data_IF_230304975095
#
_entry.id   IF_230304975095
#
_cell.length_a   1.000
_cell.length_b   1.000
_cell.length_c   1.000
_cell.angle_alpha   90.00
_cell.angle_beta   90.00
_cell.angle_gamma   90.00
#
_symmetry.space_group_name_H-M   'P 1'
#
loop_
_entity.id
_entity.type
_entity.pdbx_description
1 polymer ?
#
# COMPACT_ATOMS: atom_id res chain seq x y z
N UNK A 1 37.59 20.68 2.60
CA UNK A 1 37.44 20.63 4.50
C UNK A 1 36.21 19.16 3.84
N UNK A 2 36.37 18.15 3.95
CA UNK A 2 36.04 17.00 3.83
C UNK A 2 34.68 16.81 5.42
N UNK A 3 33.66 16.44 5.70
CA UNK A 3 32.94 16.24 7.02
C UNK A 3 32.00 14.71 6.57
N UNK A 4 32.61 13.74 6.31
CA UNK A 4 32.00 12.80 6.21
C UNK A 4 30.95 12.17 7.49
N UNK A 5 29.75 12.14 7.36
CA UNK A 5 28.44 11.85 8.21
C UNK A 5 28.90 10.19 8.21
N UNK A 6 29.05 9.90 9.68
CA UNK A 6 29.05 8.59 10.23
C UNK A 6 27.92 7.61 10.54
N UNK A 7 27.84 6.30 9.53
CA UNK A 7 26.79 5.88 9.40
C UNK A 7 26.86 4.69 10.90
N UNK A 8 26.32 4.77 11.95
CA UNK A 8 26.33 3.79 13.12
C UNK A 8 25.99 2.58 12.42
N UNK A 9 26.71 1.71 12.72
CA UNK A 9 26.46 0.05 12.52
C UNK A 9 26.44 -0.24 13.80
N UNK A 10 25.20 -0.72 14.51
CA UNK A 10 25.29 -1.81 15.37
C UNK A 10 24.97 -2.96 15.29
N UNK A 11 26.08 -3.83 15.22
CA UNK A 11 26.76 -5.28 14.55
C UNK A 11 26.31 -6.00 15.78
N UNK A 12 25.00 -6.72 15.99
CA UNK A 12 24.31 -7.67 16.49
C UNK A 12 25.01 -8.97 16.01
N UNK A 13 25.95 -9.02 16.63
CA UNK A 13 26.00 -10.60 16.37
C UNK A 13 25.31 -12.02 16.18
N UNK A 14 24.58 -12.75 15.41
CA UNK A 14 23.74 -13.93 15.36
C UNK A 14 24.32 -15.33 14.30
N UNK A 15 24.57 -16.25 14.66
CA UNK A 15 25.38 -17.26 13.99
C UNK A 15 24.92 -17.38 12.65
N UNK A 16 25.63 -18.48 12.07
CA UNK A 16 25.35 -18.66 10.53
C UNK A 16 23.90 -19.50 10.08
N UNK A 17 23.39 -18.83 9.90
CA UNK A 17 22.02 -19.36 8.63
C UNK A 17 21.49 -18.51 8.01
N UNK A 18 21.29 -18.41 6.86
CA UNK A 18 20.07 -17.42 5.92
C UNK A 18 19.92 -16.23 6.21
N UNK A 19 21.02 -15.53 5.63
CA UNK A 19 20.41 -13.92 5.57
C UNK A 19 19.14 -14.41 4.91
N UNK A 20 17.85 -14.31 5.41
CA UNK A 20 16.60 -13.64 5.30
C UNK A 20 16.66 -12.12 4.50
N UNK A 21 16.84 -11.39 3.86
CA UNK A 21 16.83 -10.07 3.52
C UNK A 21 15.59 -9.43 4.26
N UNK A 22 15.55 -8.57 5.14
CA UNK A 22 14.60 -8.41 5.80
C UNK A 22 14.40 -7.14 5.65
N UNK A 23 13.89 -7.04 4.28
CA UNK A 23 13.51 -5.39 3.81
C UNK A 23 13.14 -4.65 4.69
N UNK A 24 14.06 -3.70 5.62
CA UNK A 24 13.46 -3.02 6.80
C UNK A 24 12.42 -1.92 6.28
N UNK A 25 11.18 -2.09 6.17
CA UNK A 25 10.07 -1.73 5.90
C UNK A 25 10.47 0.46 6.26
N UNK A 26 10.82 1.29 5.22
CA UNK A 26 10.55 2.13 5.39
C UNK A 26 9.87 2.66 5.65
N UNK A 27 9.33 3.49 6.73
CA UNK A 27 8.25 4.31 6.88
C UNK A 27 7.78 5.50 6.12
N UNK A 28 7.71 5.32 5.14
CA UNK A 28 7.72 6.18 4.10
C UNK A 28 5.43 5.77 4.21
N UNK A 29 4.87 7.14 3.68
CA UNK A 29 3.49 6.28 3.60
C UNK A 29 2.79 5.90 2.91
N UNK A 30 2.60 4.81 2.59
CA UNK A 30 2.23 4.65 1.23
C UNK A 30 1.32 5.79 0.42
N UNK A 31 2.05 5.76 -1.22
CA UNK A 31 1.30 6.75 -2.10
C UNK A 31 1.16 6.45 -3.29
N UNK A 32 1.01 6.76 -4.22
CA UNK A 32 0.63 6.56 -5.69
C UNK A 32 1.93 5.76 -6.54
N UNK A 33 3.26 6.68 -6.51
CA UNK A 33 4.25 5.91 -6.91
C UNK A 33 4.35 4.39 -6.49
N UNK A 34 4.18 4.18 -4.86
CA UNK A 34 4.26 2.83 -4.31
C UNK A 34 3.59 1.58 -5.53
N UNK A 35 2.65 1.94 -5.34
CA UNK A 35 1.24 1.40 -6.03
C UNK A 35 1.51 1.04 -7.61
N UNK A 36 2.48 1.96 -8.03
CA UNK A 36 2.35 1.80 -9.61
C UNK A 36 3.55 1.01 -9.52
N UNK A 37 4.68 1.30 -8.62
CA UNK A 37 5.82 0.25 -8.78
C UNK A 37 5.05 -1.27 -8.42
N UNK A 38 4.71 -1.26 -7.88
CA UNK A 38 3.73 -2.82 -7.56
C UNK A 38 2.97 -3.09 -8.69
N UNK A 39 2.94 -2.38 -9.34
CA UNK A 39 2.06 -2.72 -10.93
C UNK A 39 2.91 -3.27 -11.83
N UNK A 40 4.39 -2.51 -11.91
CA UNK A 40 5.47 -2.45 -12.92
C UNK A 40 6.26 -4.41 -12.39
N UNK A 41 6.22 -4.40 -11.10
CA UNK A 41 6.90 -5.51 -10.45
C UNK A 41 5.75 -6.92 -10.34
N UNK A 42 4.62 -6.45 -9.83
CA UNK A 42 3.49 -7.58 -10.61
C UNK A 42 3.78 -8.50 -12.04
N UNK A 43 3.85 -7.51 -13.22
CA UNK A 43 3.86 -7.53 -14.75
C UNK A 43 5.10 -8.07 -14.56
N UNK A 44 6.02 -7.53 -14.40
CA UNK A 44 7.20 -8.24 -14.67
C UNK A 44 7.47 -9.36 -14.06
N UNK A 45 7.45 -9.85 -13.00
CA UNK A 45 7.74 -11.23 -12.08
C UNK A 45 6.48 -12.35 -12.48
N UNK A 46 5.10 -11.34 -13.36
CA UNK A 46 3.98 -12.28 -13.38
C UNK A 46 3.68 -13.11 -11.99
N UNK A 47 3.73 -12.53 -10.89
CA UNK A 47 3.57 -13.42 -9.93
C UNK A 47 2.16 -13.27 -9.39
N UNK A 48 1.54 -14.53 -9.20
CA UNK A 48 0.04 -14.95 -8.75
C UNK A 48 -0.73 -14.41 -7.67
N UNK A 49 -1.20 -13.81 -7.55
CA UNK A 49 -1.77 -12.78 -6.52
C UNK A 49 -3.63 -13.59 -6.13
N UNK A 50 -3.80 -13.99 -5.04
CA UNK A 50 -5.39 -14.12 -5.17
C UNK A 50 -6.56 -12.82 -5.05
N UNK A 51 -7.70 -12.90 -5.20
CA UNK A 51 -8.73 -12.15 -5.00
C UNK A 51 -9.76 -12.68 -4.64
N UNK A 52 -10.77 -11.94 -4.08
CA UNK A 52 -12.12 -12.73 -3.50
C UNK A 52 -13.08 -13.88 -4.34
N UNK A 53 -12.51 -13.40 -5.48
CA UNK A 53 -13.40 -14.06 -6.60
C UNK A 53 -12.71 -15.14 -7.38
N UNK A 54 -11.31 -14.87 -7.33
CA UNK A 54 -10.33 -15.90 -8.17
C UNK A 54 -9.42 -16.49 -7.04
N UNK A 55 -8.61 -17.59 -7.18
CA UNK A 55 -7.58 -18.24 -6.29
C UNK A 55 -6.11 -17.71 -6.83
N UNK A 56 -6.02 -17.63 -8.27
CA UNK A 56 -5.10 -17.04 -9.45
C UNK A 56 -5.47 -16.09 -9.69
N UNK A 57 -4.31 -15.06 -10.18
CA UNK A 57 -4.88 -13.71 -11.12
C UNK A 57 -3.24 -13.44 -11.20
N UNK A 58 -2.90 -12.90 -12.05
CA UNK A 58 -1.55 -12.28 -12.53
C UNK A 58 -1.53 -11.22 -13.47
N UNK A 59 -0.85 -10.37 -13.53
CA UNK A 59 -0.85 -9.15 -14.76
C UNK A 59 0.22 -9.72 -15.97
N UNK A 60 -0.40 -9.93 -16.89
CA UNK A 60 -0.28 -10.89 -18.56
C UNK A 60 1.15 -9.60 -19.41
N UNK A 61 0.56 -8.22 -19.12
CA UNK A 61 1.04 -7.03 -20.03
C UNK A 61 0.86 -5.84 -18.52
N UNK A 62 1.42 -4.90 -19.27
CA UNK A 62 1.21 -3.37 -18.64
C UNK A 62 1.86 -2.02 -19.41
N UNK A 63 1.02 -1.36 -19.84
CA UNK A 63 1.60 -0.13 -20.53
C UNK A 63 1.07 0.85 -18.93
N UNK A 64 2.44 1.17 -18.54
CA UNK A 64 2.70 2.41 -17.76
C UNK A 64 1.91 3.68 -17.97
N UNK A 65 0.86 4.17 -17.05
CA UNK A 65 -0.09 5.02 -16.93
C UNK A 65 -0.69 5.07 -17.97
N UNK A 66 -1.25 4.18 -18.63
CA UNK A 66 -2.07 3.49 -19.69
C UNK A 66 -3.38 2.87 -19.18
N UNK A 67 -2.68 0.87 -19.11
CA UNK A 67 -3.88 -0.02 -18.92
C UNK A 67 -2.93 -1.46 -18.78
N UNK A 68 -3.72 -2.36 -17.99
CA UNK A 68 -2.59 -3.29 -17.57
C UNK A 68 -3.58 -4.44 -17.96
N UNK A 69 -3.06 -6.00 -18.27
CA UNK A 69 -4.40 -6.59 -18.92
C UNK A 69 -4.01 -7.62 -17.70
N UNK A 70 -5.22 -7.83 -16.89
CA UNK A 70 -5.14 -8.80 -15.79
C UNK A 70 -5.93 -10.17 -16.53
N UNK A 71 -5.25 -11.12 -15.80
CA UNK A 71 -5.68 -12.70 -16.02
C UNK A 71 -6.21 -13.11 -14.94
N UNK A 72 -7.76 -13.75 -14.60
CA UNK A 72 -8.09 -14.47 -13.83
C UNK A 72 -8.81 -16.08 -14.44
N UNK A 73 -7.83 -17.20 -14.43
CA UNK A 73 -7.61 -18.32 -15.24
C UNK A 73 -8.28 -18.11 -16.59
N UNK A 74 -9.52 -18.65 -17.14
CA UNK A 74 -9.65 -18.24 -18.61
C UNK A 74 -10.27 -16.91 -19.14
N UNK A 75 -10.28 -15.81 -18.12
CA UNK A 75 -10.58 -14.71 -18.38
C UNK A 75 -9.60 -13.64 -18.36
N UNK A 76 -9.42 -12.79 -19.62
CA UNK A 76 -8.73 -11.44 -19.46
C UNK A 76 -9.32 -10.14 -19.24
N UNK A 77 -8.21 -9.18 -18.91
CA UNK A 77 -9.39 -8.16 -18.56
C UNK A 77 -8.31 -6.64 -19.02
N UNK A 78 -8.75 -5.88 -20.25
CA UNK A 78 -8.27 -4.63 -19.76
C UNK A 78 -8.57 -3.41 -18.58
N UNK A 79 -7.89 -3.10 -18.19
CA UNK A 79 -7.79 -2.32 -16.43
C UNK A 79 -7.04 -1.06 -16.77
N UNK A 80 -7.75 0.28 -16.70
CA UNK A 80 -7.41 1.08 -17.01
C UNK A 80 -6.65 1.75 -16.03
N UNK A 81 -5.09 2.15 -16.00
CA UNK A 81 -4.51 2.88 -14.92
C UNK A 81 -5.25 4.01 -14.27
N UNK A 82 -6.02 4.72 -15.46
CA UNK A 82 -6.22 5.93 -14.23
C UNK A 82 -7.50 5.37 -13.69
N UNK A 83 -8.33 4.54 -13.55
CA UNK A 83 -9.57 3.80 -12.56
C UNK A 83 -8.42 3.33 -11.61
N UNK A 84 -7.72 2.60 -11.64
CA UNK A 84 -6.71 2.36 -10.35
C UNK A 84 -6.38 3.70 -9.68
N UNK A 85 -5.98 4.56 -10.21
CA UNK A 85 -5.32 6.04 -9.62
C UNK A 85 -6.78 6.54 -8.72
N UNK A 86 -7.85 7.05 -9.56
CA UNK A 86 -8.91 7.30 -9.06
C UNK A 86 -9.58 6.53 -8.03
N UNK A 87 -8.98 5.36 -7.81
CA UNK A 87 -9.69 4.62 -6.32
C UNK A 87 -8.35 5.09 -5.14
N UNK A 88 -7.44 4.74 -5.82
CA UNK A 88 -6.04 5.26 -4.64
C UNK A 88 -6.60 6.75 -4.03
N UNK A 89 -6.62 7.62 -4.92
CA UNK A 89 -7.30 8.71 -4.24
C UNK A 89 -8.15 8.78 -3.92
N UNK A 90 -9.26 7.85 -4.00
CA UNK A 90 -10.63 8.09 -2.81
C UNK A 90 -9.36 7.01 -1.66
N UNK A 91 -9.13 6.38 -1.85
CA UNK A 91 -8.61 6.02 -0.55
C UNK A 91 -8.11 6.68 0.40
N UNK A 92 -6.96 7.29 -0.05
CA UNK A 92 -5.84 8.71 -0.11
C UNK A 92 -7.20 9.84 1.02
N UNK A 93 -8.13 10.15 0.16
CA UNK A 93 -9.28 11.23 0.87
C UNK A 93 -9.89 10.33 1.93
N UNK A 94 -10.17 9.21 1.83
CA UNK A 94 -11.02 8.82 3.03
C UNK A 94 -10.21 7.99 4.06
N UNK A 95 -8.81 7.51 4.17
CA UNK A 95 -8.26 7.03 5.22
C UNK A 95 -8.36 5.66 5.60
N UNK A 96 -9.43 5.04 4.62
CA UNK A 96 -10.26 3.42 4.25
C UNK A 96 -11.02 3.49 3.17
N UNK A 97 -10.97 2.14 3.10
CA UNK A 97 -11.58 1.39 1.57
C UNK A 97 -12.08 0.57 1.76
N UNK A 98 -13.51 0.53 1.19
CA UNK A 98 -13.93 -1.07 1.34
C UNK A 98 -14.59 -0.99 -0.28
N UNK A 99 -15.02 -2.51 -0.25
CA UNK A 99 -15.29 -2.91 -1.74
C UNK A 99 -16.20 -2.13 -2.45
N UNK A 100 -17.49 -1.47 -1.73
CA UNK A 100 -18.14 -0.72 -1.80
C UNK A 100 -17.73 0.44 -2.16
N UNK A 101 -16.55 1.40 -1.78
CA UNK A 101 -16.11 2.69 -2.08
C UNK A 101 -15.58 2.79 -3.70
N UNK A 102 -14.90 1.42 -4.05
CA UNK A 102 -14.48 1.55 -5.36
C UNK A 102 -14.59 1.93 -6.63
N UNK A 103 -14.78 2.94 -7.55
CA UNK A 103 -15.78 3.43 -8.21
C UNK A 103 -15.61 2.44 -8.93
N UNK A 104 -16.84 1.69 -9.64
CA UNK A 104 -16.85 1.05 -10.75
C UNK A 104 -16.28 1.21 -12.25
N UNK A 105 -16.53 0.20 -12.78
CA UNK A 105 -17.20 -1.07 -12.91
C UNK A 105 -16.75 -2.17 -12.25
N UNK A 106 -17.20 -2.26 -10.94
CA UNK A 106 -16.90 -3.10 -9.90
C UNK A 106 -16.83 -5.08 -9.46
N UNK A 107 -16.20 -4.84 -11.43
CA UNK A 107 -15.50 -6.12 -11.71
C UNK A 107 -13.94 -6.70 -11.25
N UNK A 108 -13.83 -5.11 -11.40
CA UNK A 108 -11.90 -4.65 -10.78
C UNK A 108 -11.75 -4.58 -9.45
N UNK A 109 -13.08 -4.38 -8.44
CA UNK A 109 -12.98 -3.93 -7.48
C UNK A 109 -12.21 -5.59 -6.62
N UNK A 110 -12.74 -6.46 -6.71
CA UNK A 110 -11.43 -7.53 -6.36
C UNK A 110 -10.60 -7.27 -6.25
N UNK A 111 -9.68 -6.95 -7.29
CA UNK A 111 -8.55 -6.98 -8.13
C UNK A 111 -8.06 -5.11 -7.02
N UNK A 112 -8.43 -4.47 -7.11
CA UNK A 112 -7.85 -3.09 -7.14
C UNK A 112 -7.68 -3.43 -5.11
N UNK A 113 -8.80 -3.88 -4.65
CA UNK A 113 -8.56 -4.30 -2.75
C UNK A 113 -7.70 -5.47 -2.70
N UNK A 114 -7.39 -6.50 -3.49
CA UNK A 114 -6.19 -7.53 -3.74
C UNK A 114 -4.64 -6.61 -3.66
N UNK A 115 -4.69 -5.40 -4.94
CA UNK A 115 -3.71 -4.66 -5.18
C UNK A 115 -3.56 -3.89 -3.95
N UNK A 116 -4.38 -3.06 -3.35
CA UNK A 116 -3.89 -1.93 -2.47
C UNK A 116 -3.48 -2.90 -0.89
N UNK A 117 -3.82 -3.88 -0.36
CA UNK A 117 -3.94 -5.01 0.05
C UNK A 117 -2.23 -5.54 0.33
N UNK A 118 -1.37 -5.61 -1.00
CA UNK A 118 -0.24 -5.69 -0.87
C UNK A 118 0.79 -4.33 -1.17
N UNK A 119 0.59 -2.77 -0.84
CA UNK A 119 1.24 -2.20 -1.05
C UNK A 119 1.79 -1.95 0.44
N UNK A 120 2.32 -1.87 1.03
CA UNK A 120 3.59 -1.50 2.37
C UNK A 120 3.09 -0.63 2.81
N UNK A 121 2.63 -0.48 4.35
CA UNK A 121 2.03 0.07 5.12
C UNK A 121 0.47 0.36 5.59
N UNK A 122 -0.32 -0.10 3.73
CA UNK A 122 -1.65 -0.73 3.93
C UNK A 122 -2.43 -1.95 5.14
N UNK A 123 -3.07 -1.78 5.89
CA UNK A 123 -3.36 -2.59 6.64
C UNK A 123 -5.12 -2.92 6.18
N UNK A 124 -5.10 -4.69 5.77
CA UNK A 124 -6.47 -5.33 6.45
C UNK A 124 -7.13 -5.20 7.58
N UNK A 125 -8.33 -4.82 7.66
CA UNK A 125 -8.88 -5.26 9.07
C UNK A 125 -10.32 -5.71 8.53
N UNK A 126 -11.26 -7.23 8.86
CA UNK A 126 -11.55 -8.41 8.89
C UNK A 126 -12.36 -7.80 10.17
N UNK A 127 -13.29 -6.59 10.08
CA UNK A 127 -14.72 -6.69 10.79
C UNK A 127 -16.00 -6.91 9.95
N UNK A 128 -17.01 -7.69 9.82
CA UNK A 128 -18.18 -7.87 9.08
C UNK A 128 -17.94 -8.27 7.74
N UNK A 129 -17.33 -6.81 7.03
CA UNK A 129 -16.87 -6.39 5.73
C UNK A 129 -15.61 -6.02 5.46
N UNK A 130 -14.56 -6.97 4.76
CA UNK A 130 -13.49 -6.37 4.60
C UNK A 130 -13.19 -5.03 4.24
N UNK A 131 -12.67 -4.09 4.93
CA UNK A 131 -11.99 -3.15 5.02
C UNK A 131 -10.06 -2.33 4.82
N UNK A 132 -9.46 -1.81 3.98
CA UNK A 132 -8.28 -1.54 4.04
C UNK A 132 -8.45 -0.04 4.66
N UNK A 133 -7.44 0.04 5.72
CA UNK A 133 -6.83 1.47 6.13
C UNK A 133 -5.30 1.66 5.67
N UNK A 134 -5.27 3.62 5.65
CA UNK A 134 -4.05 3.76 5.40
C UNK A 134 -3.71 4.25 7.28
N UNK A 135 -2.26 3.91 6.99
CA UNK A 135 -1.37 4.10 8.34
C UNK A 135 -1.86 5.40 8.63
N UNK A 136 -2.54 6.23 9.89
CA UNK A 136 -2.84 7.69 10.11
C UNK A 136 -1.79 7.65 10.04
N UNK A 137 -0.84 9.11 9.52
CA UNK A 137 -0.16 10.13 9.69
C UNK A 137 0.17 10.51 11.55
N UNK A 138 0.96 10.10 12.50
CA UNK A 138 0.58 10.61 13.47
C UNK A 138 0.94 12.33 13.72
N UNK A 139 -0.06 12.52 13.47
CA UNK A 139 -0.82 14.07 13.53
C UNK A 139 -0.13 14.32 15.24
N UNK A 140 0.85 14.52 15.42
CA UNK A 140 1.76 15.02 16.76
C UNK A 140 0.25 15.21 17.50
N UNK A 141 0.00 15.16 18.11
CA UNK A 141 -0.96 15.61 19.41
C UNK A 141 0.19 16.90 19.78
N UNK A 142 -0.25 17.83 19.68
CA UNK A 142 0.10 19.37 19.70
C UNK A 142 -0.83 19.48 20.82
N UNK A 143 -0.44 18.63 22.39
CA UNK A 143 -1.73 19.02 23.36
C UNK A 143 -1.74 20.75 23.59
N UNK A 144 -2.13 21.12 23.66
CA UNK A 144 -2.66 22.73 23.88
C UNK A 144 -2.00 22.96 25.08
N UNK A 145 -1.05 23.55 25.14
CA UNK A 145 -0.31 23.83 26.69
C UNK A 145 -1.38 24.65 27.73
N UNK A 146 -1.39 23.92 28.81
CA UNK A 146 -1.89 24.57 30.09
C UNK A 146 -1.88 25.79 29.94
N UNK A 147 -2.99 26.92 29.36
CA UNK A 147 -2.46 28.00 30.30
C UNK A 147 -2.44 28.22 32.10
N UNK A 148 -1.63 28.68 32.67
CA UNK A 148 -1.24 28.68 33.46
C UNK A 148 -2.64 29.95 34.28
N UNK A 149 -3.53 29.43 34.76
CA UNK A 149 -4.16 30.65 35.46
C UNK A 149 -3.29 30.36 36.66
N UNK A 150 -2.59 31.65 37.21
CA UNK A 150 -2.44 31.72 38.58
C UNK A 150 -3.70 32.68 39.19
N UNK A 151 -4.01 32.49 39.66
CA UNK A 151 -5.67 32.73 41.03
C UNK A 151 -4.91 33.31 42.07
N UNK A 152 -3.76 34.01 42.06
CA UNK A 152 -3.65 34.85 43.35
C UNK A 152 -4.61 36.13 43.73
N UNK A 153 -5.47 35.15 44.61
CA UNK A 153 -6.12 36.24 45.61
C UNK A 153 -6.84 35.70 46.53
#
# INVERSE_FOLDING_TARGET
MSKRSRAFHTMTRVGPGLQVEETVQDGSSPDWPAVEALLARLAETRAVFPTTNASSNWISSYEPGRRLMLESGDRSRWIRVDHVQACWSTFERLGRIRRLDVLEPGRASTFVMALFAQVSGVRQVEKDEPYLVLPQAKNGRRTPAARSRSLAR
#
